data_IF_829830340029
#
_entry.id   IF_829830340029
#
_cell.length_a   1.000
_cell.length_b   1.000
_cell.length_c   1.000
_cell.angle_alpha   90.00
_cell.angle_beta   90.00
_cell.angle_gamma   90.00
#
_symmetry.space_group_name_H-M   'P 1'
#
loop_
_entity.id
_entity.type
_entity.pdbx_description
1 polymer ?
#
# COMPACT_ATOMS: atom_id res chain seq x y z
N UNK A 1 -14.34 5.15 11.99
CA UNK A 1 -13.30 3.60 10.98
C UNK A 1 -12.06 4.03 10.44
N UNK A 2 -11.07 3.77 10.10
CA UNK A 2 -10.30 4.90 8.84
C UNK A 2 -10.40 4.07 7.70
N UNK A 3 -10.17 4.83 6.71
CA UNK A 3 -10.68 4.48 5.26
C UNK A 3 -9.62 3.27 4.93
N UNK A 4 -9.82 2.30 3.69
CA UNK A 4 -9.56 1.04 3.24
C UNK A 4 -8.35 1.80 2.44
N UNK A 5 -6.99 1.19 2.25
CA UNK A 5 -6.44 1.56 1.18
C UNK A 5 -6.81 1.42 -0.13
N UNK A 6 -6.93 2.02 -1.29
CA UNK A 6 -6.81 1.45 -2.80
C UNK A 6 -6.35 1.72 -3.65
N UNK A 7 -6.14 1.44 -4.54
CA UNK A 7 -4.94 1.49 -6.10
C UNK A 7 -5.40 2.97 -6.38
N UNK A 8 -6.51 3.25 -6.43
CA UNK A 8 -6.99 4.87 -6.49
C UNK A 8 -6.47 5.81 -5.39
N UNK A 9 -5.68 5.44 -4.07
CA UNK A 9 -5.17 6.39 -3.72
C UNK A 9 -3.70 6.72 -3.94
N UNK A 10 -3.24 5.81 -5.12
CA UNK A 10 -2.04 6.05 -5.57
C UNK A 10 -1.91 7.27 -6.37
N UNK A 11 -2.77 8.25 -6.26
CA UNK A 11 -2.85 9.49 -7.20
C UNK A 11 -2.49 10.37 -5.84
N UNK A 12 -2.46 10.33 -4.81
CA UNK A 12 -2.40 11.15 -3.90
C UNK A 12 -0.53 10.76 -3.26
N UNK A 13 -0.13 9.87 -3.86
CA UNK A 13 1.49 9.95 -3.42
C UNK A 13 2.43 10.66 -4.41
N UNK A 14 2.34 11.74 -3.74
CA UNK A 14 3.89 12.27 -4.74
C UNK A 14 5.21 12.27 -4.35
N UNK A 15 5.65 11.52 -2.89
CA UNK A 15 6.86 11.43 -2.00
C UNK A 15 6.71 9.85 -1.12
N UNK A 16 8.21 9.47 -1.16
CA UNK A 16 7.71 7.95 -0.45
C UNK A 16 6.90 8.16 0.78
N UNK A 17 7.32 9.22 1.93
CA UNK A 17 6.71 9.66 2.83
C UNK A 17 4.70 9.89 3.17
N UNK A 18 4.02 10.21 1.81
CA UNK A 18 3.20 10.31 1.62
C UNK A 18 2.46 8.68 1.57
N UNK A 19 3.29 7.59 1.05
CA UNK A 19 2.97 6.01 1.43
C UNK A 19 2.77 5.37 2.85
N UNK A 20 3.32 5.84 4.09
CA UNK A 20 3.32 5.85 5.52
C UNK A 20 2.04 6.30 6.07
N UNK A 21 1.19 7.59 5.21
CA UNK A 21 0.17 8.48 5.51
C UNK A 21 -0.79 7.92 4.63
N UNK A 22 -0.85 7.29 3.64
CA UNK A 22 -2.44 6.90 3.03
C UNK A 22 -2.57 5.40 3.50
N UNK A 23 -1.76 4.36 3.74
CA UNK A 23 -1.29 2.65 4.35
C UNK A 23 -2.20 3.21 5.62
N UNK A 24 -3.26 3.21 5.99
CA UNK A 24 -3.72 2.98 7.17
C UNK A 24 -4.54 1.58 7.22
N UNK A 25 -4.30 1.54 8.48
CA UNK A 25 -5.04 -0.29 8.45
C UNK A 25 -6.19 -0.05 9.29
N UNK A 26 -7.35 -0.04 8.19
CA UNK A 26 -9.02 -0.05 9.12
C UNK A 26 -9.19 -0.60 9.87
N UNK A 27 -8.70 -2.02 9.88
CA UNK A 27 -8.66 -2.80 11.24
C UNK A 27 -7.39 -2.79 12.28
N UNK A 28 -7.51 -1.54 12.42
CA UNK A 28 -6.41 -1.43 14.04
C UNK A 28 -7.41 -1.46 15.05
N UNK A 29 -7.05 -2.14 15.79
CA UNK A 29 -8.14 -2.75 17.10
C UNK A 29 -8.80 -3.32 17.10
N UNK A 30 -9.65 -3.95 15.89
CA UNK A 30 -10.59 -5.14 15.79
C UNK A 30 -10.01 -6.19 15.73
N UNK A 31 -10.01 -7.37 16.72
CA UNK A 31 -9.76 -8.19 16.72
C UNK A 31 -7.96 -8.65 16.15
N UNK A 32 -6.97 -7.82 16.21
CA UNK A 32 -5.52 -7.60 15.08
C UNK A 32 -5.24 -8.10 16.30
N UNK A 33 -3.95 -8.54 15.68
CA UNK A 33 -2.43 -8.96 15.80
C UNK A 33 -1.45 -8.10 15.09
N UNK A 34 0.02 -8.12 16.14
CA UNK A 34 0.97 -7.28 15.28
C UNK A 34 1.11 -8.04 14.12
N UNK A 35 1.77 -9.56 13.84
CA UNK A 35 1.37 -10.19 12.77
C UNK A 35 0.38 -9.89 11.62
N UNK A 36 -0.86 -10.28 12.21
CA UNK A 36 -2.35 -9.56 11.07
C UNK A 36 -1.66 -8.16 10.50
N UNK A 37 -1.40 -7.19 11.31
CA UNK A 37 -1.14 -5.86 11.26
C UNK A 37 0.00 -5.69 9.70
N UNK A 38 1.49 -6.29 10.14
CA UNK A 38 2.21 -6.26 9.41
C UNK A 38 1.60 -6.86 7.81
N UNK A 39 1.09 -8.02 7.94
CA UNK A 39 1.12 -8.28 6.33
C UNK A 39 -0.18 -7.64 5.65
N UNK A 40 -1.10 -6.90 6.27
CA UNK A 40 -2.19 -6.19 5.67
C UNK A 40 -1.16 -4.97 4.95
N UNK A 41 -0.38 -4.21 5.93
CA UNK A 41 0.64 -3.20 5.75
C UNK A 41 1.60 -3.57 4.77
N UNK A 42 2.05 -4.54 4.11
CA UNK A 42 3.29 -5.03 3.89
C UNK A 42 2.00 -5.14 2.28
N UNK A 43 0.75 -6.01 2.44
CA UNK A 43 0.35 -6.10 0.65
C UNK A 43 -0.54 -4.53 0.54
N UNK A 44 -0.95 -3.67 1.54
CA UNK A 44 -1.46 -2.29 0.68
C UNK A 44 -0.32 -1.40 0.03
N UNK A 45 1.28 -1.49 0.88
CA UNK A 45 2.44 -0.94 -0.12
C UNK A 45 2.88 -1.47 -1.18
N UNK A 46 2.56 -3.13 -1.55
CA UNK A 46 3.10 -3.41 -2.32
C UNK A 46 1.95 -2.94 -3.45
N UNK A 47 0.42 -3.28 -3.21
CA UNK A 47 -0.43 -2.66 -3.97
C UNK A 47 -0.24 -1.06 -4.36
N UNK A 48 -0.31 0.02 -3.47
CA UNK A 48 0.21 0.95 -4.44
C UNK A 48 1.56 1.02 -4.88
N UNK A 49 2.56 0.40 -4.76
CA UNK A 49 3.82 0.52 -5.72
C UNK A 49 3.64 0.05 -6.68
N UNK A 50 3.14 -0.72 -7.22
CA UNK A 50 2.29 -1.26 -8.45
C UNK A 50 1.92 -0.95 -9.04
N UNK A 51 0.50 0.12 -8.64
CA UNK A 51 0.09 0.80 -9.67
C UNK A 51 0.41 2.11 -9.45
N UNK A 52 1.18 2.55 -8.95
CA UNK A 52 2.37 3.72 -8.98
C UNK A 52 3.63 3.23 -10.49
N UNK A 53 4.26 2.36 -10.41
CA UNK A 53 4.91 1.40 -11.18
C UNK A 53 4.50 1.30 -12.36
N UNK A 54 2.98 0.92 -12.72
CA UNK A 54 2.13 0.93 -13.95
C UNK A 54 1.62 2.34 -14.34
N UNK A 55 1.61 3.03 -13.47
CA UNK A 55 0.89 5.14 -14.04
C UNK A 55 2.37 5.39 -14.54
N UNK A 56 3.23 5.18 -14.15
CA UNK A 56 4.82 6.08 -14.91
C UNK A 56 5.51 5.46 -15.60
N UNK A 57 4.47 4.00 -16.25
CA UNK A 57 5.39 3.04 -17.28
C UNK A 57 6.78 3.02 -17.12
N UNK A 58 7.27 2.74 -15.76
CA UNK A 58 8.29 1.46 -15.37
C UNK A 58 7.66 0.24 -15.41
N UNK A 59 8.31 -0.38 -16.96
CA UNK A 59 8.34 -1.78 -16.88
C UNK A 59 9.45 -2.68 -16.55
N UNK A 60 9.38 -2.84 -15.21
CA UNK A 60 9.89 -3.33 -13.88
C UNK A 60 9.51 -4.50 -14.40
N UNK A 61 10.05 -5.67 -15.20
CA UNK A 61 9.72 -6.78 -15.32
C UNK A 61 8.95 -7.57 -13.71
N UNK A 62 7.68 -7.83 -13.87
CA UNK A 62 7.15 -8.34 -12.73
C UNK A 62 7.93 -9.37 -11.82
N UNK A 63 8.74 -9.92 -12.16
CA UNK A 63 9.53 -11.25 -11.96
C UNK A 63 11.24 -10.41 -10.43
N UNK A 64 10.88 -9.24 -10.55
CA UNK A 64 12.26 -8.32 -10.14
C UNK A 64 11.65 -7.85 -8.51
N UNK A 65 10.08 -8.48 -7.87
CA UNK A 65 9.64 -8.19 -6.87
C UNK A 65 9.17 -8.68 -6.01
N UNK A 66 9.80 -9.45 -5.71
CA UNK A 66 9.55 -10.98 -4.59
C UNK A 66 10.92 -10.83 -3.67
#
# INVERSE_FOLDING_TARGET
>A
MAKRTYESDAQYVETVDDLDDIVQDKREGWRQTNSKARRRQRRYKKRLTHELVKQHGWDAPEDDLD
#
